data_IF_642996729110
#
_entry.id   IF_642996729110
#
_cell.length_a   1.000
_cell.length_b   1.000
_cell.length_c   1.000
_cell.angle_alpha   90.00
_cell.angle_beta   90.00
_cell.angle_gamma   90.00
#
_symmetry.space_group_name_H-M   'P 1'
#
loop_
_entity.id
_entity.type
_entity.pdbx_description
1 polymer ?
#
# COMPACT_ATOMS: atom_id res chain seq x y z
N UNK A 1 -0.22 10.82 -13.61
CA UNK A 1 0.33 11.50 -12.54
C UNK A 1 1.80 12.37 -13.64
N UNK A 2 1.56 13.75 -13.17
CA UNK A 2 2.55 14.81 -13.46
C UNK A 2 3.82 14.38 -13.19
N UNK A 3 4.63 14.02 -13.26
CA UNK A 3 5.98 13.77 -13.12
C UNK A 3 6.71 14.87 -12.43
N UNK A 4 6.73 16.25 -13.56
CA UNK A 4 7.16 17.49 -12.80
C UNK A 4 6.65 18.03 -11.25
N UNK A 5 5.16 18.01 -11.33
CA UNK A 5 4.57 18.39 -10.01
C UNK A 5 5.38 17.54 -9.12
N UNK A 6 5.81 15.85 -9.35
CA UNK A 6 6.11 14.90 -8.42
C UNK A 6 7.23 15.85 -7.87
N UNK A 7 8.30 16.08 -8.99
CA UNK A 7 9.76 16.59 -8.09
C UNK A 7 10.11 17.82 -7.89
N UNK A 8 8.92 18.58 -7.90
CA UNK A 8 8.62 20.34 -6.85
C UNK A 8 7.67 19.75 -5.83
N UNK A 9 7.68 18.17 -5.34
CA UNK A 9 6.77 18.57 -4.35
C UNK A 9 5.53 18.58 -4.22
N UNK A 10 4.79 18.94 -5.59
CA UNK A 10 3.05 19.24 -5.68
C UNK A 10 2.17 18.55 -6.17
N UNK A 11 2.81 17.03 -6.17
CA UNK A 11 1.81 15.61 -6.90
C UNK A 11 1.00 15.00 -5.56
N UNK A 12 -0.21 15.40 -5.22
CA UNK A 12 -0.89 14.62 -4.08
C UNK A 12 -1.07 13.39 -4.48
N UNK A 13 -1.16 12.74 -5.81
CA UNK A 13 -1.41 11.51 -6.49
C UNK A 13 -0.54 10.72 -6.90
N UNK A 14 0.39 10.81 -6.67
CA UNK A 14 1.32 9.83 -6.54
C UNK A 14 1.78 8.59 -5.97
N UNK A 15 0.74 8.51 -5.17
CA UNK A 15 0.30 6.77 -4.77
C UNK A 15 -0.59 5.78 -5.50
N UNK A 16 -1.59 6.98 -7.08
CA UNK A 16 -1.96 6.23 -8.25
C UNK A 16 -0.93 5.91 -9.25
N UNK A 17 0.34 6.20 -9.26
CA UNK A 17 1.00 5.92 -10.11
C UNK A 17 2.12 5.14 -9.77
N UNK A 18 2.67 5.12 -8.59
CA UNK A 18 3.55 4.79 -8.10
C UNK A 18 3.32 3.17 -7.02
N UNK A 19 3.94 2.50 -6.88
CA UNK A 19 3.90 1.60 -6.14
C UNK A 19 3.12 0.06 -6.94
N UNK A 20 2.34 -0.91 -6.46
CA UNK A 20 1.84 -1.93 -7.66
C UNK A 20 0.62 -2.08 -7.87
N UNK A 21 -0.03 -1.97 -9.01
CA UNK A 21 -1.06 -2.05 -9.37
C UNK A 21 -1.61 -2.70 -10.38
N UNK A 22 -3.24 -3.46 -10.17
CA UNK A 22 -3.72 -4.33 -10.78
C UNK A 22 -3.72 -4.30 -12.41
N UNK A 23 -3.63 -4.45 -13.09
CA UNK A 23 -3.99 -4.65 -14.56
C UNK A 23 -4.05 -6.07 -15.07
N UNK A 24 -4.53 -5.99 -16.39
CA UNK A 24 -5.47 -7.17 -17.18
C UNK A 24 -4.06 -7.80 -17.52
N UNK A 25 -2.94 -7.17 -17.66
CA UNK A 25 -1.89 -8.50 -17.39
C UNK A 25 -1.00 -9.28 -16.57
N UNK A 26 -1.31 -8.60 -15.66
CA UNK A 26 -0.80 -8.98 -14.45
C UNK A 26 -0.54 -7.48 -13.29
N UNK A 27 0.25 -7.71 -11.86
CA UNK A 27 0.83 -6.51 -11.43
C UNK A 27 2.00 -5.32 -12.00
N UNK A 28 1.55 -4.45 -11.94
CA UNK A 28 2.70 -3.35 -12.49
C UNK A 28 3.17 -2.86 -11.51
N UNK A 29 4.43 -2.91 -11.40
CA UNK A 29 5.06 -2.37 -10.69
C UNK A 29 5.58 -1.29 -10.82
N UNK A 30 6.11 0.23 -10.44
CA UNK A 30 6.27 1.33 -10.54
C UNK A 30 7.55 1.77 -8.47
N UNK A 31 8.44 2.60 -9.22
CA UNK A 31 9.48 3.01 -8.19
C UNK A 31 10.19 3.98 -8.59
N UNK A 32 10.32 4.94 -8.21
CA UNK A 32 11.48 6.09 -7.85
C UNK A 32 12.55 5.80 -7.55
N UNK A 33 13.68 5.68 -7.93
CA UNK A 33 15.02 5.53 -7.67
C UNK A 33 16.15 5.92 -8.56
N UNK A 34 16.57 6.55 -8.53
CA UNK A 34 17.12 7.94 -10.22
C UNK A 34 18.79 7.31 -9.57
N UNK A 35 18.92 6.64 -8.05
CA UNK A 35 20.56 6.82 -8.42
C UNK A 35 20.38 5.32 -8.38
N UNK A 36 19.86 4.58 -8.19
CA UNK A 36 19.73 3.02 -8.65
C UNK A 36 20.36 2.94 -9.76
N UNK A 37 21.35 1.93 -9.91
CA UNK A 37 22.12 1.15 -11.54
C UNK A 37 20.87 0.01 -12.10
N UNK A 38 19.96 -0.48 -11.21
CA UNK A 38 19.41 -1.41 -11.52
C UNK A 38 18.41 -2.04 -10.46
N UNK A 39 17.03 -2.16 -10.58
CA UNK A 39 16.05 -2.76 -9.96
C UNK A 39 15.34 -3.90 -10.43
N UNK A 40 15.14 -5.17 -9.48
CA UNK A 40 14.57 -6.02 -9.84
C UNK A 40 13.21 -6.05 -8.68
N UNK A 41 11.97 -6.60 -9.50
CA UNK A 41 10.50 -6.97 -8.11
C UNK A 41 10.96 -8.60 -7.48
N UNK A 42 10.84 -8.75 -6.12
CA UNK A 42 11.08 -9.91 -6.02
C UNK A 42 10.05 -10.41 -4.85
N UNK A 43 9.48 -10.97 -4.87
CA UNK A 43 8.18 -11.80 -4.22
C UNK A 43 8.11 -13.28 -4.45
N UNK A 44 6.51 -13.17 -3.63
CA UNK A 44 6.23 -14.87 -3.69
C UNK A 44 5.75 -15.37 -4.66
N UNK A 45 6.33 -14.43 -6.07
CA UNK A 45 5.62 -14.96 -7.53
C UNK A 45 6.80 -15.41 -7.91
N UNK A 46 7.89 -15.25 -7.59
CA UNK A 46 9.33 -15.70 -8.45
C UNK A 46 9.99 -16.05 -7.50
N UNK A 47 9.76 -16.88 -6.57
CA UNK A 47 10.64 -17.48 -5.38
C UNK A 47 11.34 -16.47 -4.59
N UNK A 48 11.39 -14.87 -4.24
CA UNK A 48 12.06 -14.04 -3.99
C UNK A 48 13.46 -14.07 -4.89
N UNK A 49 13.06 -15.01 -5.99
CA UNK A 49 14.55 -14.32 -7.16
C UNK A 49 13.94 -13.86 -8.26
N UNK A 50 14.73 -12.41 -8.06
CA UNK A 50 14.21 -11.44 -9.57
C UNK A 50 15.00 -11.56 -11.03
N UNK A 51 15.54 -12.16 -10.75
CA UNK A 51 16.62 -12.43 -12.17
C UNK A 51 16.03 -12.31 -13.42
N UNK A 52 14.56 -12.76 -13.43
CA UNK A 52 13.98 -12.73 -14.85
C UNK A 52 13.21 -11.71 -14.92
N UNK A 53 12.94 -11.16 -13.55
CA UNK A 53 12.19 -9.52 -12.85
C UNK A 53 12.80 -8.11 -12.86
N UNK A 54 13.85 -8.54 -13.89
CA UNK A 54 14.68 -6.84 -13.82
C UNK A 54 13.13 -5.54 -14.62
N UNK A 55 13.44 -5.07 -13.69
CA UNK A 55 12.76 -3.40 -13.82
C UNK A 55 13.41 -2.62 -14.76
N UNK A 56 12.66 -1.96 -15.57
CA UNK A 56 12.76 -1.13 -16.86
C UNK A 56 13.14 0.30 -16.36
N UNK A 57 14.39 0.89 -16.86
CA UNK A 57 14.29 2.29 -16.14
C UNK A 57 14.06 3.41 -17.59
N UNK A 58 13.31 4.09 -16.89
CA UNK A 58 13.11 5.27 -17.54
C UNK A 58 14.42 6.35 -17.16
N UNK A 59 15.49 6.74 -18.35
CA UNK A 59 16.34 7.41 -18.10
C UNK A 59 16.67 8.78 -17.88
N UNK A 60 15.25 9.37 -18.22
CA UNK A 60 14.80 10.37 -18.38
C UNK A 60 14.31 11.37 -17.38
N UNK A 61 13.31 10.06 -16.68
CA UNK A 61 12.46 10.25 -15.23
C UNK A 61 13.16 10.07 -13.77
N UNK A 62 14.09 8.71 -13.94
CA UNK A 62 14.54 7.78 -12.69
C UNK A 62 13.18 7.07 -12.39
N UNK A 63 12.16 6.29 -12.75
CA UNK A 63 10.95 5.80 -12.79
C UNK A 63 11.76 4.39 -13.20
N UNK A 64 11.69 3.19 -12.82
CA UNK A 64 11.68 1.87 -12.85
C UNK A 64 10.46 1.42 -13.22
N UNK A 65 10.08 0.50 -13.69
CA UNK A 65 8.85 0.26 -13.56
C UNK A 65 8.63 -1.93 -14.64
N UNK A 66 8.04 -2.63 -14.18
CA UNK A 66 7.96 -3.73 -14.53
C UNK A 66 6.39 -4.23 -14.29
N UNK A 67 6.15 -5.33 -15.09
CA UNK A 67 4.46 -6.11 -15.62
C UNK A 67 5.43 -7.56 -15.07
N UNK A 68 4.43 -7.94 -14.00
CA UNK A 68 5.00 -9.22 -13.42
C UNK A 68 3.41 -9.96 -13.44
N UNK A 69 3.36 -10.97 -14.63
CA UNK A 69 2.04 -11.88 -14.41
C UNK A 69 1.72 -13.26 -13.51
N UNK A 70 1.94 -13.54 -12.90
CA UNK A 70 1.79 -14.36 -11.89
C UNK A 70 1.84 -13.71 -10.30
N UNK A 71 1.91 -12.40 -10.19
CA UNK A 71 1.78 -11.39 -9.20
C UNK A 71 0.44 -11.07 -8.94
N UNK A 72 -0.29 -11.81 -7.70
CA UNK A 72 -1.68 -11.55 -7.38
C UNK A 72 -1.97 -10.88 -5.99
N UNK A 73 -2.84 -10.07 -5.72
CA UNK A 73 -3.44 -9.95 -4.60
C UNK A 73 -3.31 -10.76 -3.32
N UNK A 74 -2.84 -10.19 -2.24
CA UNK A 74 -2.09 -10.77 -1.36
C UNK A 74 -0.89 -11.23 -1.05
N UNK A 75 -0.23 -11.22 -2.06
CA UNK A 75 1.11 -11.79 -2.24
C UNK A 75 1.91 -10.26 -1.71
N UNK A 76 3.16 -11.07 -1.06
CA UNK A 76 4.13 -10.49 -0.67
C UNK A 76 5.42 -9.87 -1.62
N UNK A 77 6.36 -8.91 -1.50
CA UNK A 77 7.36 -7.83 -2.42
C UNK A 77 7.93 -7.31 -1.63
N UNK A 78 9.27 -7.15 -2.17
CA UNK A 78 10.57 -6.00 -2.34
C UNK A 78 10.92 -5.83 -3.42
N UNK A 79 11.32 -4.54 -3.73
CA UNK A 79 12.61 -3.44 -4.61
C UNK A 79 14.23 -4.30 -3.85
N UNK A 80 14.38 -5.48 -4.79
CA UNK A 80 16.06 -5.45 -5.11
C UNK A 80 16.90 -4.64 -5.69
N UNK A 81 17.54 -3.25 -4.88
CA UNK A 81 17.99 -2.71 -5.88
C UNK A 81 19.55 -2.78 -5.62
N UNK A 82 20.07 -2.60 -6.78
CA UNK A 82 21.48 -2.47 -6.89
C UNK A 82 21.79 -1.00 -7.13
N UNK A 83 23.17 -0.71 -5.93
CA UNK A 83 23.88 0.67 -6.19
C UNK A 83 24.99 0.70 -6.96
N UNK A 84 25.63 1.92 -7.23
CA UNK A 84 26.76 1.97 -8.61
C UNK A 84 27.77 1.91 -7.75
N UNK A 85 27.86 1.79 -6.64
CA UNK A 85 28.88 1.52 -5.60
C UNK A 85 29.08 -0.54 -5.32
N UNK A 86 28.16 -1.30 -5.94
CA UNK A 86 28.08 -2.54 -5.87
C UNK A 86 27.41 -2.80 -4.30
N UNK A 87 26.37 -2.13 -3.73
CA UNK A 87 25.81 -2.33 -3.00
C UNK A 87 24.64 -2.79 -3.43
N UNK A 88 24.19 -4.45 -2.78
CA UNK A 88 22.99 -4.92 -3.21
C UNK A 88 21.70 -4.65 -1.64
N UNK A 89 20.41 -4.21 -2.16
CA UNK A 89 19.43 -4.14 -0.71
C UNK A 89 18.24 -4.27 -1.15
N UNK A 90 17.57 -5.06 -0.51
CA UNK A 90 16.18 -5.76 -0.91
C UNK A 90 15.23 -4.29 0.50
N UNK A 91 14.05 -3.89 -0.20
CA UNK A 91 13.58 -2.44 0.07
C UNK A 91 12.18 -2.57 0.16
N UNK A 92 11.38 -2.29 1.06
CA UNK A 92 10.00 -1.79 0.90
C UNK A 92 9.34 -1.38 0.11
N UNK A 93 8.50 -1.07 -0.56
CA UNK A 93 7.74 0.06 -1.75
C UNK A 93 7.21 1.02 -0.88
N UNK A 94 7.39 2.03 -1.07
CA UNK A 94 7.08 3.52 -0.24
C UNK A 94 5.92 3.67 -0.67
N UNK A 95 5.47 3.31 -1.34
CA UNK A 95 3.91 3.32 -1.56
C UNK A 95 3.18 2.04 -1.94
N UNK A 96 3.26 1.29 -1.11
CA UNK A 96 2.67 0.22 -0.58
C UNK A 96 1.14 -0.10 0.24
N UNK A 97 0.41 -0.37 -0.78
CA UNK A 97 -1.31 -0.18 0.16
C UNK A 97 -1.02 -1.25 1.48
N UNK A 98 -0.45 -2.41 1.24
CA UNK A 98 0.03 -3.11 2.61
C UNK A 98 0.95 -3.63 2.83
N UNK A 99 1.02 -4.07 4.45
CA UNK A 99 2.35 -3.96 4.40
C UNK A 99 2.90 -5.28 5.41
N UNK A 100 3.30 -6.21 5.58
CA UNK A 100 3.52 -7.55 6.27
C UNK A 100 3.80 -7.04 8.03
N UNK A 101 2.99 -8.03 8.64
CA UNK A 101 3.18 -7.59 10.40
C UNK A 101 4.51 -8.07 10.27
N UNK A 102 4.98 -6.80 11.56
CA UNK A 102 6.21 -7.03 12.17
C UNK A 102 6.82 -8.04 13.15
N UNK A 103 8.06 -8.37 12.91
CA UNK A 103 9.20 -7.75 12.44
C UNK A 103 9.52 -7.76 10.69
N UNK A 104 8.75 -8.28 10.27
CA UNK A 104 9.03 -8.41 8.68
C UNK A 104 8.93 -7.13 8.03
N UNK A 105 9.33 -7.32 6.91
CA UNK A 105 9.40 -5.78 6.14
C UNK A 105 8.94 -5.96 4.56
N UNK A 106 7.94 -6.69 4.29
CA UNK A 106 7.75 -7.20 3.07
C UNK A 106 6.38 -6.07 3.09
N UNK A 107 6.18 -5.28 1.66
CA UNK A 107 5.23 -5.05 0.88
C UNK A 107 4.10 -6.22 0.66
N UNK A 108 2.71 -5.57 0.72
CA UNK A 108 1.73 -6.42 0.37
C UNK A 108 0.95 -6.03 -1.26
N UNK A 109 0.79 -7.02 -1.76
CA UNK A 109 0.09 -6.44 -2.99
C UNK A 109 -1.97 -6.70 -2.37
N UNK A 110 -2.29 -5.08 -2.67
CA UNK A 110 -3.75 -4.78 -2.34
C UNK A 110 -4.50 -4.53 -4.02
N UNK A 111 -5.51 -5.22 -4.08
CA UNK A 111 -7.00 -4.96 -4.56
C UNK A 111 -7.60 -3.51 -3.96
N UNK A 112 -7.51 -2.44 -4.65
CA UNK A 112 -8.14 -1.53 -3.79
C UNK A 112 -9.78 -1.13 -4.62
N UNK A 113 -9.79 -2.26 -5.24
CA UNK A 113 -11.29 -1.78 -6.03
C UNK A 113 -12.38 -3.11 -5.35
N UNK A 114 -11.70 -4.63 -4.34
CA UNK A 114 -12.54 -4.97 -3.95
C UNK A 114 -13.44 -4.97 -3.03
N UNK A 115 -13.55 -3.89 -2.59
CA UNK A 115 -14.17 -2.87 -1.25
C UNK A 115 -14.59 -1.69 -1.64
N UNK A 116 -16.16 -1.72 -1.81
CA UNK A 116 -17.30 -1.67 -2.33
C UNK A 116 -17.98 -0.86 -1.51
N UNK A 117 -17.53 0.78 -0.89
CA UNK A 117 -19.00 1.53 0.03
C UNK A 117 -20.30 1.51 -0.14
N UNK A 118 -20.94 1.37 0.83
CA UNK A 118 -22.50 1.36 0.64
C UNK A 118 -23.47 2.81 1.47
N UNK A 119 -22.53 3.84 1.03
CA UNK A 119 -22.84 4.88 1.85
C UNK A 119 -23.57 6.40 0.88
N UNK A 120 -23.60 6.14 0.19
CA UNK A 120 -23.88 6.45 -1.29
C UNK A 120 -25.06 7.93 -0.92
N UNK A 121 -25.90 6.82 -0.02
CA UNK A 121 -27.20 7.78 0.66
C UNK A 121 -26.70 9.12 1.65
N UNK A 122 -25.87 8.54 2.61
CA UNK A 122 -25.02 9.22 2.96
C UNK A 122 -24.25 10.67 2.86
N UNK A 123 -23.30 10.14 1.62
CA UNK A 123 -23.01 11.22 0.73
C UNK A 123 -23.08 11.96 0.17
N UNK A 124 -24.17 11.91 -0.15
CA UNK A 124 -25.69 12.71 -1.07
C UNK A 124 -26.24 13.61 -0.41
N UNK A 125 -26.22 13.16 0.97
CA UNK A 125 -26.80 14.31 2.33
C UNK A 125 -25.77 14.95 2.67
N UNK A 126 -24.87 14.30 3.06
CA UNK A 126 -23.75 15.14 4.14
C UNK A 126 -23.13 16.57 3.62
N UNK A 127 -23.50 17.73 4.39
CA UNK A 127 -23.42 19.10 4.45
C UNK A 127 -21.82 19.40 4.66
N UNK A 128 -21.30 20.76 4.68
CA UNK A 128 -20.49 21.22 4.99
C UNK A 128 -21.05 22.16 6.04
N UNK A 129 -22.08 21.77 7.05
CA UNK A 129 -22.54 22.71 7.54
C UNK A 129 -21.68 22.89 9.17
N UNK A 130 -20.80 23.82 9.88
CA UNK A 130 -20.29 24.07 10.40
C UNK A 130 -20.64 24.45 11.58
N UNK A 131 -21.90 25.15 11.60
CA UNK A 131 -22.81 25.41 12.81
C UNK A 131 -23.64 24.56 13.59
N UNK A 132 -23.92 23.30 13.21
CA UNK A 132 -24.18 22.10 13.81
C UNK A 132 -23.30 21.14 14.94
N UNK A 133 -23.94 21.16 15.93
CA UNK A 133 -23.22 19.85 16.76
C UNK A 133 -22.60 19.23 16.45
N UNK A 134 -21.64 18.92 17.03
CA UNK A 134 -20.22 18.02 16.82
C UNK A 134 -20.16 17.01 17.90
N UNK A 135 -19.98 15.88 18.03
CA UNK A 135 -19.88 14.62 19.38
C UNK A 135 -18.71 14.33 18.45
N UNK A 136 -17.64 14.31 19.56
CA UNK A 136 -16.71 13.12 19.15
C UNK A 136 -16.16 12.37 19.89
N UNK A 137 -15.78 11.07 19.97
CA UNK A 137 -15.73 10.02 20.56
C UNK A 137 -14.38 9.62 20.35
N UNK A 138 -13.33 9.68 21.01
CA UNK A 138 -11.64 9.28 20.35
C UNK A 138 -11.39 8.05 21.20
N UNK A 139 -10.76 7.00 20.02
CA UNK A 139 -10.60 5.56 21.01
C UNK A 139 -9.44 5.04 20.29
N UNK A 140 -9.05 4.63 21.87
CA UNK A 140 -7.37 3.35 21.15
C UNK A 140 -8.00 2.53 20.77
N UNK A 141 -8.21 2.25 19.49
CA UNK A 141 -8.61 0.61 19.23
C UNK A 141 -8.61 -0.43 19.72
N UNK A 142 -7.12 -0.54 20.08
CA UNK A 142 -6.26 -2.02 20.83
C UNK A 142 -6.61 -1.82 22.23
N UNK A 143 -7.23 -0.80 22.60
CA UNK A 143 -7.35 -1.30 24.77
C UNK A 143 -8.84 -0.59 24.67
N UNK A 144 -9.43 -0.16 23.54
CA UNK A 144 -10.95 0.04 24.02
C UNK A 144 -11.78 -1.29 24.67
N UNK A 145 -11.96 -2.24 24.75
CA UNK A 145 -12.19 -3.30 24.72
C UNK A 145 -11.34 -4.72 24.42
N UNK A 146 -11.42 -5.33 24.99
CA UNK A 146 -10.39 -6.87 25.01
C UNK A 146 -11.31 -7.72 24.16
N UNK A 147 -10.94 -8.34 23.60
CA UNK A 147 -11.08 -9.73 22.76
C UNK A 147 -10.66 -11.24 23.41
N UNK A 148 -11.63 -11.62 24.38
CA UNK A 148 -11.47 -12.88 25.07
C UNK A 148 -11.14 -14.38 24.58
N UNK A 149 -11.81 -13.58 23.35
CA UNK A 149 -11.40 -14.99 22.43
C UNK A 149 -9.74 -15.03 21.89
N UNK A 150 -9.05 -14.00 21.37
CA UNK A 150 -7.83 -13.51 21.47
C UNK A 150 -6.77 -13.98 22.55
N UNK A 151 -6.22 -15.02 22.68
CA UNK A 151 -5.86 -15.42 24.21
C UNK A 151 -3.92 -14.95 23.95
N UNK A 152 -3.57 -14.23 22.41
CA UNK A 152 -2.12 -13.91 22.82
C UNK A 152 -2.35 -12.44 22.79
N UNK A 153 -3.06 -11.55 22.11
CA UNK A 153 -2.68 -10.21 21.79
C UNK A 153 -4.66 -9.30 22.66
N UNK A 154 -5.43 -10.43 22.48
CA UNK A 154 -6.69 -9.61 23.05
C UNK A 154 -6.94 -8.18 22.02
N UNK A 155 -6.83 -8.47 21.15
CA UNK A 155 -7.20 -7.65 20.26
C UNK A 155 -8.62 -7.41 19.11
N UNK A 156 -8.91 -6.68 19.07
CA UNK A 156 -10.00 -7.31 17.72
C UNK A 156 -9.89 -6.79 16.56
N UNK A 157 -9.67 -7.87 15.10
CA UNK A 157 -9.61 -7.06 14.37
C UNK A 157 -10.77 -5.92 13.66
N UNK A 158 -10.28 -4.83 12.84
CA UNK A 158 -11.51 -3.64 12.89
C UNK A 158 -12.40 -3.90 12.49
N UNK A 159 -13.03 -4.88 11.74
CA UNK A 159 -14.45 -5.62 11.29
C UNK A 159 -15.26 -5.92 12.66
N UNK A 160 -14.69 -6.50 13.62
CA UNK A 160 -15.45 -6.88 14.25
C UNK A 160 -15.15 -6.02 15.56
N UNK A 161 -14.42 -5.07 16.05
CA UNK A 161 -13.97 -3.79 16.35
C UNK A 161 -15.76 -2.57 16.29
N UNK A 162 -15.83 -2.82 14.58
CA UNK A 162 -16.73 -1.97 14.23
C UNK A 162 -17.70 -2.11 14.55
N UNK A 163 -18.14 -3.71 14.48
CA UNK A 163 -19.69 -3.99 14.92
C UNK A 163 -19.57 -4.18 16.71
N UNK A 164 -19.02 -3.51 17.29
CA UNK A 164 -19.07 -3.11 18.64
C UNK A 164 -19.22 -1.96 19.00
N UNK A 165 -18.24 -1.26 18.12
CA UNK A 165 -18.02 0.94 18.44
C UNK A 165 -19.47 1.27 17.87
N UNK A 166 -19.42 0.63 16.31
CA UNK A 166 -20.46 1.98 15.80
C UNK A 166 -21.78 1.95 16.20
N UNK A 167 -22.32 0.58 16.78
CA UNK A 167 -23.53 0.89 17.78
C UNK A 167 -23.37 1.39 19.37
N UNK A 168 -22.44 2.01 19.68
CA UNK A 168 -21.68 2.50 20.90
C UNK A 168 -22.20 3.74 20.87
N UNK A 169 -21.48 4.20 19.70
CA UNK A 169 -21.31 6.10 19.89
C UNK A 169 -22.68 6.27 19.08
#
# INVERSE_FOLDING_TARGET
MNLHEFYIGKAFDAYEYFGAHLTKNGVLFRVYAPNAEKIEVIGEFNDWDGTEDEMIQDAQSGVFECVQKDAKPGMMYKYRIYQPDGIVMDRFDPYSFGSQVRPDTASVIVDLEDYHFSDEAWMKKRSKNYDLPVNIYEVHAGSWRKNEADEENGWYHYQELGKQLIPYV
#
